data_IF_680865071011
#
_entry.id   IF_680865071011
#
_cell.length_a   1.000
_cell.length_b   1.000
_cell.length_c   1.000
_cell.angle_alpha   90.00
_cell.angle_beta   90.00
_cell.angle_gamma   90.00
#
_symmetry.space_group_name_H-M   'P 1'
#
loop_
_entity.id
_entity.type
_entity.pdbx_description
1 polymer ?
#
# COMPACT_ATOMS: atom_id res chain seq x y z
N UNK A 1 -8.39 0.84 -11.07
CA UNK A 1 -7.96 1.96 -10.08
C UNK A 1 -6.43 1.37 -10.57
N UNK A 2 -5.54 2.25 -11.17
CA UNK A 2 -3.82 2.32 -10.77
C UNK A 2 -3.20 2.57 -10.09
N UNK A 3 -2.56 3.07 -9.69
CA UNK A 3 -1.65 3.42 -8.86
C UNK A 3 -1.45 5.04 -8.51
N UNK A 4 -1.22 5.40 -10.04
CA UNK A 4 -1.71 6.68 -9.47
C UNK A 4 -2.62 7.63 -8.44
N UNK A 5 -3.81 6.60 -8.70
CA UNK A 5 -4.94 7.34 -8.33
C UNK A 5 -4.96 6.50 -6.73
N UNK A 6 -4.49 5.53 -6.69
CA UNK A 6 -4.25 5.04 -5.04
C UNK A 6 -3.28 6.31 -4.42
N UNK A 7 -2.37 6.29 -5.16
CA UNK A 7 -1.23 7.35 -3.95
C UNK A 7 -2.06 8.62 -3.95
N UNK A 8 -3.07 9.49 -5.03
CA UNK A 8 -3.65 10.59 -4.95
C UNK A 8 -4.71 10.70 -3.97
N UNK A 9 -5.66 8.83 -3.64
CA UNK A 9 -6.62 9.01 -2.66
C UNK A 9 -6.00 9.11 -1.07
N UNK A 10 -5.01 8.08 -1.05
CA UNK A 10 -3.98 8.90 0.06
C UNK A 10 -3.52 9.66 0.86
N UNK A 11 -3.02 10.30 -0.23
CA UNK A 11 -2.31 11.73 -0.34
C UNK A 11 -3.61 12.67 0.29
N UNK A 12 -5.22 12.40 -0.10
CA UNK A 12 -6.03 13.29 -0.06
C UNK A 12 -6.62 12.70 1.23
N UNK A 13 -6.65 11.80 1.80
CA UNK A 13 -7.07 10.93 2.66
C UNK A 13 -6.56 11.82 3.93
N UNK A 14 -5.19 11.70 3.94
CA UNK A 14 -4.58 11.76 4.94
C UNK A 14 -3.38 12.65 5.03
N UNK A 15 -3.78 13.94 4.32
CA UNK A 15 -3.39 15.05 4.20
C UNK A 15 -1.75 15.16 4.00
N UNK A 16 -1.76 14.26 3.10
CA UNK A 16 0.19 13.69 2.75
C UNK A 16 0.59 14.79 1.44
N UNK A 17 1.65 15.33 0.96
CA UNK A 17 2.17 14.95 -0.02
C UNK A 17 2.17 14.33 -0.91
N UNK A 18 1.72 13.88 -2.47
CA UNK A 18 1.86 12.69 -3.21
C UNK A 18 2.93 11.81 -2.87
N UNK A 19 4.56 12.65 -2.96
CA UNK A 19 5.39 11.88 -2.87
C UNK A 19 5.65 10.78 -1.57
N UNK A 20 5.16 11.54 -0.20
CA UNK A 20 5.10 10.80 0.81
C UNK A 20 4.05 9.38 0.32
N UNK A 21 2.61 9.71 -0.04
CA UNK A 21 1.76 9.16 -0.40
C UNK A 21 2.16 7.43 -0.81
N UNK A 22 2.85 8.32 -1.94
CA UNK A 22 3.58 7.03 -3.02
C UNK A 22 4.46 6.38 -2.49
N UNK A 23 5.31 6.60 -0.98
CA UNK A 23 6.24 5.63 -0.75
C UNK A 23 4.83 5.09 0.51
N UNK A 24 4.81 5.55 0.88
CA UNK A 24 3.45 4.73 2.05
C UNK A 24 2.66 3.58 1.19
N UNK A 25 2.30 3.79 0.22
CA UNK A 25 1.90 2.58 -0.75
C UNK A 25 2.89 1.52 -1.08
N UNK A 26 3.83 1.68 -1.53
CA UNK A 26 4.97 1.19 -1.68
C UNK A 26 5.32 0.45 -0.25
N UNK A 27 5.55 0.69 0.43
CA UNK A 27 5.71 0.11 1.91
C UNK A 27 4.66 -1.07 1.89
N UNK A 28 3.61 -0.51 1.78
CA UNK A 28 2.07 -1.64 2.08
C UNK A 28 2.46 -2.70 0.61
N UNK A 29 2.90 -2.39 -0.22
CA UNK A 29 3.01 -3.45 -1.22
C UNK A 29 4.35 -4.41 -0.84
N UNK A 30 4.83 -3.39 -0.85
CA UNK A 30 6.52 -4.58 -0.53
C UNK A 30 6.21 -5.34 1.16
N UNK A 31 5.32 -5.55 2.15
CA UNK A 31 5.00 -5.88 3.10
C UNK A 31 4.03 -7.07 2.36
N UNK A 32 3.41 -7.17 1.45
CA UNK A 32 2.68 -7.82 0.74
C UNK A 32 3.38 -8.79 0.24
N UNK A 33 4.07 -8.25 -0.54
CA UNK A 33 5.35 -8.98 -1.43
C UNK A 33 5.54 -10.07 -0.40
N UNK A 34 6.39 -9.75 0.67
CA UNK A 34 7.50 -9.94 1.40
C UNK A 34 6.10 -11.16 2.07
N UNK A 35 5.63 -11.18 2.92
CA UNK A 35 4.54 -11.77 3.16
C UNK A 35 4.20 -13.29 2.77
N UNK A 36 4.18 -13.30 0.95
CA UNK A 36 3.48 -13.85 0.06
C UNK A 36 5.09 -15.11 -0.42
N UNK A 37 5.97 -14.25 -0.36
CA UNK A 37 7.19 -14.92 -0.07
C UNK A 37 7.45 -16.07 0.68
N UNK A 38 7.26 -15.46 2.21
CA UNK A 38 7.49 -16.00 3.08
C UNK A 38 6.49 -17.15 3.49
N UNK A 39 5.86 -17.87 2.42
CA UNK A 39 4.35 -18.39 1.76
C UNK A 39 3.42 -18.51 3.42
N UNK A 40 3.36 -17.21 4.02
CA UNK A 40 2.66 -17.26 4.56
C UNK A 40 0.88 -16.92 4.48
N UNK A 41 0.00 -17.08 5.24
CA UNK A 41 -1.34 -16.95 4.57
C UNK A 41 -1.08 -15.75 4.90
N UNK A 42 -1.28 -14.66 3.89
CA UNK A 42 -2.23 -13.58 4.25
C UNK A 42 -3.32 -13.92 4.15
N UNK A 43 -3.58 -13.45 5.64
CA UNK A 43 -5.04 -13.27 5.93
C UNK A 43 -5.86 -11.72 5.93
N UNK A 44 -6.14 -11.79 4.09
CA UNK A 44 -6.76 -10.73 3.99
C UNK A 44 -7.98 -10.29 4.44
N UNK A 45 -8.84 -11.63 5.13
CA UNK A 45 -9.58 -11.50 6.00
C UNK A 45 -9.63 -10.56 6.91
N UNK A 46 -8.76 -10.63 7.62
CA UNK A 46 -8.31 -10.09 9.24
C UNK A 46 -7.85 -8.57 8.62
N UNK A 47 -7.46 -8.53 6.79
CA UNK A 47 -7.20 -7.17 6.47
C UNK A 47 -8.72 -6.42 6.38
#
# INVERSE_FOLDING_TARGET
MNRQELVEKIAAAEELPKAKAARVLQTVLDAVVETVKADEKLTLVGF
#
